data_IF_041811148564
#
_entry.id   IF_041811148564
#
_cell.length_a   1.000
_cell.length_b   1.000
_cell.length_c   1.000
_cell.angle_alpha   90.00
_cell.angle_beta   90.00
_cell.angle_gamma   90.00
#
_symmetry.space_group_name_H-M   'P 1'
#
loop_
_entity.id
_entity.type
_entity.pdbx_description
1 polymer ?
#
# COMPACT_ATOMS: atom_id res chain seq x y z
N UNK A 1 18.00 0.55 -8.81
CA UNK A 1 17.80 1.64 -7.64
C UNK A 1 18.42 2.95 -7.80
N UNK A 2 19.65 2.46 -8.13
CA UNK A 2 20.70 3.70 -8.81
C UNK A 2 19.80 4.74 -9.53
N UNK A 3 19.76 4.43 -10.73
CA UNK A 3 18.89 5.35 -11.45
C UNK A 3 17.77 6.47 -11.00
N UNK A 4 16.98 5.30 -9.90
CA UNK A 4 15.66 6.28 -9.48
C UNK A 4 16.95 6.99 -8.59
N UNK A 5 17.29 6.62 -7.87
CA UNK A 5 18.21 7.47 -6.85
C UNK A 5 19.11 8.88 -7.18
N UNK A 6 19.23 9.22 -8.87
CA UNK A 6 19.93 9.46 -9.48
C UNK A 6 19.01 10.94 -10.39
N UNK A 7 18.04 10.41 -10.51
CA UNK A 7 16.53 11.30 -10.97
C UNK A 7 16.02 12.01 -10.08
N UNK A 8 16.01 11.58 -8.28
CA UNK A 8 15.51 12.45 -7.71
C UNK A 8 15.68 13.81 -7.56
N UNK A 9 14.78 14.77 -7.37
CA UNK A 9 14.65 16.41 -6.75
C UNK A 9 14.81 16.66 -5.56
N UNK A 10 15.29 17.85 -5.10
CA UNK A 10 14.91 18.19 -3.54
C UNK A 10 13.68 18.50 -3.09
N UNK A 11 13.87 17.44 -1.74
CA UNK A 11 12.04 17.06 -1.25
C UNK A 11 11.45 15.87 -1.88
N UNK A 12 12.01 15.22 -2.81
CA UNK A 12 11.52 14.04 -3.20
C UNK A 12 10.95 12.98 -2.40
N UNK A 13 10.11 12.31 -2.27
CA UNK A 13 9.64 10.99 -1.72
C UNK A 13 9.90 9.28 -2.17
N UNK A 14 10.59 8.96 -1.99
CA UNK A 14 10.87 7.52 -2.44
C UNK A 14 10.10 6.72 -1.31
N UNK A 15 9.29 5.79 -1.84
CA UNK A 15 8.66 5.06 -1.04
C UNK A 15 8.83 3.51 -1.46
N UNK A 16 9.68 2.93 -0.81
CA UNK A 16 9.66 1.58 -0.90
C UNK A 16 8.87 0.45 -0.05
N UNK A 17 8.16 -0.28 -0.39
CA UNK A 17 7.01 -1.64 -0.33
C UNK A 17 7.91 -2.25 -0.18
N UNK A 18 7.43 -3.30 0.83
CA UNK A 18 8.01 -4.51 1.51
C UNK A 18 9.55 -4.37 1.68
N UNK A 19 10.36 -3.55 1.93
CA UNK A 19 11.64 -3.07 1.77
C UNK A 19 12.46 -4.17 2.74
N UNK A 20 11.71 -5.35 3.19
CA UNK A 20 12.32 -6.32 4.07
C UNK A 20 12.69 -7.10 2.96
N UNK A 21 12.58 -7.12 1.73
CA UNK A 21 12.82 -8.07 0.84
C UNK A 21 14.33 -7.94 -0.33
N UNK A 22 14.83 -6.42 0.00
CA UNK A 22 15.67 -5.75 -0.62
C UNK A 22 16.81 -7.22 -0.53
N UNK A 23 17.85 -7.18 -1.62
CA UNK A 23 18.76 -7.74 -1.51
C UNK A 23 20.28 -7.22 -0.97
N UNK A 24 21.07 -7.55 0.09
CA UNK A 24 22.37 -6.98 0.73
C UNK A 24 23.04 -5.85 -0.33
N UNK A 25 23.06 -6.21 -1.86
CA UNK A 25 23.68 -5.60 -2.42
C UNK A 25 23.01 -4.07 -2.73
N UNK A 26 21.66 -4.14 -2.64
CA UNK A 26 20.92 -2.67 -3.05
C UNK A 26 20.57 -2.06 -1.72
N UNK A 27 20.87 -2.99 -0.40
CA UNK A 27 21.09 -2.23 0.65
C UNK A 27 22.41 -1.63 0.81
N UNK A 28 23.43 -1.77 0.46
CA UNK A 28 24.45 -1.09 0.40
C UNK A 28 24.81 0.22 -0.44
N UNK A 29 23.78 -0.03 -1.17
CA UNK A 29 24.11 1.49 -1.77
C UNK A 29 23.12 2.34 -1.17
N UNK A 30 21.95 1.97 -0.69
CA UNK A 30 21.26 2.76 0.08
C UNK A 30 22.02 3.30 1.39
N UNK A 31 22.70 2.67 1.99
CA UNK A 31 23.37 3.62 2.84
C UNK A 31 24.14 4.87 3.25
N UNK A 32 25.20 4.98 2.10
CA UNK A 32 25.44 6.64 2.08
C UNK A 32 24.45 7.33 1.45
N UNK A 33 23.36 6.82 0.29
CA UNK A 33 22.65 7.36 -0.07
C UNK A 33 21.87 8.32 0.92
N UNK A 34 21.22 7.51 2.11
CA UNK A 34 20.84 8.00 3.19
C UNK A 34 21.62 8.52 4.19
N UNK A 35 22.65 8.94 4.42
CA UNK A 35 23.75 9.13 5.20
C UNK A 35 24.33 10.26 4.56
N UNK A 36 24.97 10.69 3.54
CA UNK A 36 25.80 12.01 3.20
C UNK A 36 24.88 12.01 1.60
N UNK A 37 23.99 11.54 1.62
CA UNK A 37 23.36 12.10 -0.15
C UNK A 37 24.56 11.71 -1.41
N UNK A 38 25.21 10.24 -1.03
CA UNK A 38 26.20 10.11 -2.15
C UNK A 38 25.78 8.65 -3.14
N UNK A 39 26.00 8.56 -3.99
CA UNK A 39 25.86 7.27 -4.51
C UNK A 39 27.43 7.16 -5.74
N UNK A 40 27.52 5.39 -5.00
CA UNK A 40 28.82 5.28 -5.84
C UNK A 40 28.77 4.42 -6.55
N UNK A 41 28.78 4.37 -7.69
CA UNK A 41 28.62 3.48 -8.89
C UNK A 41 30.07 2.95 -9.65
N UNK A 42 30.30 1.67 -9.35
CA UNK A 42 31.21 0.91 -9.61
C UNK A 42 31.24 1.06 -11.90
N UNK A 43 32.06 1.85 -12.39
CA UNK A 43 32.14 1.44 -13.87
C UNK A 43 33.12 0.85 -14.56
N UNK A 44 32.83 -0.20 -15.46
CA UNK A 44 34.15 -0.92 -15.87
C UNK A 44 33.69 -2.62 -15.22
N UNK A 45 34.81 -3.28 -15.65
CA UNK A 45 35.07 -5.20 -15.17
C UNK A 45 36.28 -5.33 -14.73
N UNK A 46 36.38 -6.14 -14.06
CA UNK A 46 37.70 -6.38 -13.59
C UNK A 46 38.99 -5.47 -13.42
N UNK A 47 40.13 -5.11 -13.49
CA UNK A 47 41.08 -4.22 -12.96
C UNK A 47 41.16 -2.71 -13.52
N UNK A 48 40.28 -3.09 -14.40
CA UNK A 48 40.11 -1.25 -14.69
C UNK A 48 38.42 -0.92 -14.05
N UNK A 49 38.05 -1.29 -13.59
CA UNK A 49 36.82 -1.00 -12.79
C UNK A 49 37.20 0.13 -11.86
N UNK A 50 36.18 1.67 -12.35
CA UNK A 50 36.34 2.63 -11.48
C UNK A 50 35.15 2.97 -10.48
N UNK A 51 35.79 3.52 -9.68
CA UNK A 51 34.58 3.90 -8.74
C UNK A 51 33.96 5.21 -8.74
N UNK A 52 33.20 5.71 -9.31
CA UNK A 52 32.25 7.14 -9.59
C UNK A 52 31.46 7.96 -8.64
N UNK A 53 31.78 8.54 -7.81
CA UNK A 53 30.59 9.06 -7.00
C UNK A 53 29.43 10.39 -7.32
N UNK A 54 28.45 9.73 -7.25
CA UNK A 54 27.43 10.92 -7.73
C UNK A 54 26.88 11.78 -6.27
N UNK A 55 26.56 12.80 -6.15
CA UNK A 55 26.00 13.71 -4.98
C UNK A 55 24.44 13.44 -5.71
N UNK A 56 23.84 12.90 -4.64
CA UNK A 56 21.83 13.28 -5.03
C UNK A 56 21.56 14.43 -4.17
N UNK A 57 20.71 14.74 -4.95
CA UNK A 57 19.46 16.19 -3.94
C UNK A 57 19.26 15.51 -2.65
N UNK A 58 18.69 15.94 -1.53
CA UNK A 58 18.30 15.67 -0.89
C UNK A 58 16.81 15.31 -0.74
N UNK A 59 16.67 13.60 -0.27
CA UNK A 59 15.23 12.96 -0.80
C UNK A 59 14.90 12.64 0.91
N UNK A 60 13.16 11.79 0.82
CA UNK A 60 12.99 11.26 2.01
C UNK A 60 12.96 10.15 1.53
N UNK A 61 13.31 9.33 2.24
CA UNK A 61 12.29 7.36 2.27
C UNK A 61 11.71 7.34 3.09
N UNK A 62 10.39 6.78 2.95
CA UNK A 62 9.17 5.98 3.27
C UNK A 62 9.65 4.74 3.04
N UNK A 63 9.83 3.89 4.11
CA UNK A 63 9.84 2.27 4.00
C UNK A 63 8.80 1.44 4.30
N UNK A 64 8.13 1.05 3.83
CA UNK A 64 6.59 0.01 4.38
C UNK A 64 7.15 -1.45 4.35
N UNK A 65 6.99 -2.28 5.45
CA UNK A 65 7.09 -3.36 5.83
C UNK A 65 6.15 -4.22 6.60
N UNK A 66 6.15 -5.37 6.14
CA UNK A 66 5.22 -6.45 7.38
C UNK A 66 5.57 -7.36 8.51
N UNK A 67 7.15 -7.22 7.93
CA UNK A 67 7.54 -7.86 8.66
C UNK A 67 9.31 -7.52 8.84
N UNK A 68 9.08 -6.19 10.31
CA UNK A 68 10.08 -5.81 11.00
C UNK A 68 11.17 -6.35 11.31
N UNK A 69 11.23 -7.86 11.82
CA UNK A 69 12.19 -8.28 12.54
C UNK A 69 13.47 -8.72 11.15
N UNK A 70 12.59 -8.79 10.08
CA UNK A 70 13.46 -8.83 8.98
C UNK A 70 14.20 -7.77 7.81
N UNK A 71 13.92 -6.49 8.64
CA UNK A 71 14.97 -5.57 8.63
C UNK A 71 16.32 -5.71 9.12
N UNK A 72 17.57 -5.65 8.58
CA UNK A 72 19.09 -5.44 8.54
C UNK A 72 19.13 -4.37 10.02
N UNK A 73 19.61 -5.09 10.70
CA UNK A 73 20.05 -3.53 12.08
C UNK A 73 20.50 -2.44 11.34
N UNK A 74 21.82 -2.45 10.32
CA UNK A 74 21.60 -1.11 10.17
C UNK A 74 21.09 -0.27 9.17
N UNK A 75 19.67 -0.94 8.16
CA UNK A 75 19.01 -0.50 7.81
C UNK A 75 17.88 -0.04 8.56
N UNK A 76 17.13 -0.21 9.58
CA UNK A 76 16.81 -0.11 10.45
C UNK A 76 17.14 1.24 11.32
N UNK A 77 18.05 1.43 11.57
CA UNK A 77 18.62 2.35 12.34
C UNK A 77 18.68 3.54 11.56
N UNK A 78 18.96 3.34 10.60
CA UNK A 78 18.47 4.76 9.54
C UNK A 78 17.53 5.34 9.20
N UNK A 79 16.32 4.74 9.56
CA UNK A 79 15.08 5.37 9.94
C UNK A 79 14.58 6.01 11.01
N UNK A 80 14.48 6.97 10.95
CA UNK A 80 14.59 8.17 12.34
C UNK A 80 13.38 7.94 13.13
N UNK A 81 12.07 7.72 11.98
CA UNK A 81 10.91 7.56 12.44
C UNK A 81 10.06 6.28 12.11
N UNK A 82 10.33 5.63 13.46
CA UNK A 82 9.50 4.24 12.95
C UNK A 82 7.79 4.43 13.40
N UNK A 83 6.88 4.04 12.37
CA UNK A 83 5.31 4.37 12.38
C UNK A 83 5.03 2.99 12.56
N UNK A 84 4.00 2.35 13.67
CA UNK A 84 3.12 1.19 13.58
C UNK A 84 1.97 1.46 13.19
N UNK A 85 1.50 0.74 11.89
CA UNK A 85 -0.01 0.83 11.64
C UNK A 85 -0.94 -0.09 12.22
N UNK A 86 -1.89 0.42 13.04
CA UNK A 86 -2.95 -0.28 13.52
C UNK A 86 -4.24 -0.67 12.15
N UNK A 87 -4.48 -1.89 12.92
CA UNK A 87 -6.14 -2.02 12.45
C UNK A 87 -6.71 -0.78 12.30
N UNK A 88 -7.87 -0.51 11.40
CA UNK A 88 -9.15 0.10 11.07
C UNK A 88 -10.05 -0.28 12.13
N UNK A 89 -10.71 0.04 12.85
CA UNK A 89 -11.65 -0.16 13.27
C UNK A 89 -13.30 -0.11 12.50
N UNK A 90 -13.95 -0.87 13.13
CA UNK A 90 -15.30 -1.03 11.93
C UNK A 90 -15.93 0.51 11.43
N UNK A 91 -15.99 1.40 12.56
CA UNK A 91 -16.68 2.82 12.06
C UNK A 91 -15.55 3.64 11.21
N UNK A 92 -14.29 3.45 11.15
CA UNK A 92 -13.41 3.96 10.28
C UNK A 92 -13.69 2.93 8.94
N UNK A 93 -13.83 2.05 9.06
CA UNK A 93 -13.95 1.38 7.91
C UNK A 93 -14.96 1.40 6.65
N UNK A 94 -16.33 1.92 7.50
CA UNK A 94 -17.44 2.20 7.14
C UNK A 94 -17.59 3.74 6.68
N UNK A 95 -16.83 4.33 6.96
CA UNK A 95 -16.44 5.69 6.12
C UNK A 95 -15.82 5.55 4.81
N UNK A 96 -14.73 4.75 5.31
CA UNK A 96 -13.53 4.11 3.78
C UNK A 96 -14.96 3.40 2.94
N UNK A 97 -15.44 2.38 3.60
CA UNK A 97 -16.61 1.88 2.20
C UNK A 97 -17.37 2.83 1.81
N UNK A 98 -17.96 3.69 2.49
CA UNK A 98 -19.19 4.98 1.97
C UNK A 98 -18.23 5.43 1.00
N UNK A 99 -17.38 6.00 1.65
CA UNK A 99 -16.45 6.80 -0.06
C UNK A 99 -15.94 5.94 -1.24
N UNK A 100 -15.45 4.81 -1.42
CA UNK A 100 -15.41 3.85 -1.93
C UNK A 100 -17.13 3.43 -2.84
N UNK A 101 -17.73 3.51 -2.61
CA UNK A 101 -19.18 3.27 -2.91
C UNK A 101 -19.52 4.47 -3.93
N UNK A 102 -19.27 5.82 -3.54
CA UNK A 102 -19.48 6.87 -4.47
C UNK A 102 -18.64 7.14 -5.43
N UNK A 103 -17.43 6.76 -5.28
CA UNK A 103 -16.61 6.58 -6.40
C UNK A 103 -17.00 5.46 -7.18
N UNK A 104 -17.17 4.32 -6.96
CA UNK A 104 -17.70 3.20 -8.23
C UNK A 104 -19.24 3.38 -8.13
N UNK A 105 -19.81 4.60 -7.81
CA UNK A 105 -21.26 4.79 -8.52
C UNK A 105 -22.18 3.61 -7.89
N UNK A 106 -21.68 2.92 -6.58
CA UNK A 106 -22.58 1.24 -5.81
C UNK A 106 -23.57 2.72 -4.88
N UNK A 107 -25.01 2.46 -5.27
CA UNK A 107 -26.00 2.83 -3.94
C UNK A 107 -25.77 1.90 -3.29
N UNK A 108 -25.04 1.87 -1.74
CA UNK A 108 -24.95 1.59 -0.65
C UNK A 108 -25.72 1.84 0.40
N UNK A 109 -26.58 0.80 0.99
CA UNK A 109 -27.33 1.35 2.32
C UNK A 109 -26.06 1.06 3.48
N UNK A 110 -26.98 1.74 4.66
CA UNK A 110 -26.41 1.94 5.85
C UNK A 110 -26.08 0.40 6.93
N UNK A 111 -27.14 -0.68 6.33
CA UNK A 111 -26.86 -1.88 6.60
C UNK A 111 -25.63 -2.57 6.07
N UNK A 112 -25.85 -2.68 4.59
CA UNK A 112 -24.98 -2.78 3.88
C UNK A 112 -23.60 -2.27 4.00
N UNK A 113 -23.45 -1.32 3.90
CA UNK A 113 -22.41 -0.89 4.84
C UNK A 113 -21.27 -0.92 5.89
N UNK A 114 -22.14 -1.33 7.47
CA UNK A 114 -21.91 -1.87 8.31
C UNK A 114 -21.55 -3.20 8.68
N UNK A 115 -21.80 -3.95 7.52
CA UNK A 115 -21.98 -5.26 7.46
C UNK A 115 -20.48 -5.82 6.75
N UNK A 116 -20.37 -4.98 5.36
CA UNK A 116 -18.63 -5.22 5.12
C UNK A 116 -17.81 -4.65 5.87
N UNK A 117 -17.85 -3.52 6.21
CA UNK A 117 -16.95 -2.90 7.57
C UNK A 117 -17.08 -4.29 8.74
N UNK A 118 -17.91 -4.75 9.14
CA UNK A 118 -17.42 -5.89 10.13
C UNK A 118 -16.46 -7.02 9.83
N UNK A 119 -17.02 -7.35 8.46
CA UNK A 119 -16.35 -8.33 7.57
C UNK A 119 -14.91 -8.78 7.36
N UNK A 120 -14.36 -6.83 7.06
CA UNK A 120 -13.42 -6.60 7.03
C UNK A 120 -11.91 -6.32 7.70
N UNK A 121 -12.31 -7.29 8.82
CA UNK A 121 -11.54 -7.28 9.86
C UNK A 121 -9.72 -6.33 9.58
N UNK A 122 -10.78 -5.17 9.57
CA UNK A 122 -9.67 -4.01 10.26
C UNK A 122 -8.85 -3.43 8.81
N UNK A 123 -8.90 -4.27 7.62
CA UNK A 123 -8.39 -3.55 6.47
C UNK A 123 -9.20 -3.46 5.32
N UNK A 124 -8.86 -2.18 4.70
CA UNK A 124 -9.27 -1.23 3.65
C UNK A 124 -9.36 -2.07 2.49
N UNK A 125 -8.69 -2.77 2.22
CA UNK A 125 -8.61 -3.90 1.18
C UNK A 125 -9.37 -4.80 1.19
N UNK A 126 -9.60 -5.05 2.30
CA UNK A 126 -10.80 -6.45 2.11
C UNK A 126 -12.12 -5.08 1.79
N UNK A 127 -12.03 -4.49 2.53
CA UNK A 127 -13.62 -3.77 3.20
C UNK A 127 -13.80 -3.25 1.00
N UNK A 128 -12.59 -2.97 0.66
CA UNK A 128 -13.14 -2.72 -1.32
C UNK A 128 -13.76 -3.70 -1.87
N UNK A 129 -13.00 -4.74 -1.87
CA UNK A 129 -12.76 -6.48 -2.67
C UNK A 129 -14.09 -6.77 -2.05
N UNK A 130 -14.54 -6.89 -0.65
CA UNK A 130 -15.98 -7.38 -0.38
C UNK A 130 -16.64 -6.01 -1.35
N UNK A 131 -16.87 -4.60 -1.25
CA UNK A 131 -18.13 -3.97 -1.89
C UNK A 131 -18.18 -4.24 -3.32
N UNK A 132 -16.69 -4.02 -4.01
CA UNK A 132 -16.74 -4.41 -5.40
C UNK A 132 -17.87 -5.83 -5.69
N UNK A 133 -17.26 -7.42 -4.93
CA UNK A 133 -17.75 -8.30 -5.01
C UNK A 133 -19.67 -8.15 -4.74
N UNK A 134 -19.87 -7.72 -3.67
CA UNK A 134 -21.16 -8.07 -3.57
C UNK A 134 -21.58 -6.95 -3.98
N UNK A 135 -21.29 -5.82 -4.89
CA UNK A 135 -21.96 -5.03 -6.09
C UNK A 135 -22.09 -5.77 -7.44
N UNK A 136 -21.27 -6.63 -7.78
CA UNK A 136 -21.02 -7.68 -8.62
C UNK A 136 -22.30 -8.74 -8.67
N UNK A 137 -22.49 -8.93 -7.27
CA UNK A 137 -23.65 -10.17 -7.19
C UNK A 137 -24.69 -9.64 -7.46
N UNK A 138 -24.83 -8.06 -6.60
CA UNK A 138 -26.77 -7.40 -7.08
C UNK A 138 -26.74 -7.32 -8.05
N UNK A 139 -25.66 -7.21 -9.19
CA UNK A 139 -26.34 -6.63 -10.63
C UNK A 139 -26.71 -7.98 -11.02
N UNK A 140 -26.34 -9.20 -10.78
CA UNK A 140 -27.02 -10.29 -11.15
C UNK A 140 -28.27 -10.81 -10.53
N UNK A 141 -28.52 -10.51 -9.59
CA UNK A 141 -29.46 -11.00 -8.55
C UNK A 141 -30.86 -10.06 -9.23
N UNK A 142 -31.27 -10.45 -10.07
CA UNK A 142 -32.55 -9.48 -10.87
C UNK A 142 -33.65 -9.32 -9.84
N UNK A 143 -34.09 -10.14 -8.48
CA UNK A 143 -34.70 -10.45 -8.48
C UNK A 143 -34.87 -9.53 -6.79
N UNK A 144 -33.64 -8.77 -6.60
CA UNK A 144 -33.70 -7.65 -5.92
C UNK A 144 -33.74 -6.26 -5.82
N UNK A 145 -34.25 -5.79 -7.73
CA UNK A 145 -34.63 -4.18 -7.74
C UNK A 145 -34.75 -4.71 -9.41
N UNK A 146 -35.90 -4.76 -9.49
CA UNK A 146 -36.35 -4.79 -10.81
C UNK A 146 -35.95 -3.47 -11.90
N UNK A 147 -35.49 -2.83 -11.61
CA UNK A 147 -35.43 -1.35 -12.15
C UNK A 147 -34.07 -0.89 -11.64
N UNK A 148 -33.52 -1.39 -11.30
CA UNK A 148 -32.32 -0.40 -10.47
C UNK A 148 -31.32 -0.46 -12.11
N UNK A 149 -31.05 0.88 -12.64
CA UNK A 149 -29.86 1.09 -13.43
C UNK A 149 -28.31 0.93 -12.58
N UNK A 150 -28.37 1.06 -11.25
CA UNK A 150 -27.24 0.92 -10.55
C UNK A 150 -27.06 -0.18 -9.32
N UNK A 151 -25.95 -0.60 -9.45
CA UNK A 151 -25.56 -1.52 -8.37
C UNK A 151 -26.17 -1.08 -6.81
N UNK A 152 -26.86 -1.70 -6.39
CA UNK A 152 -27.54 -1.59 -5.08
C UNK A 152 -26.89 -2.59 -4.18
N UNK A 153 -26.16 -2.07 -2.77
CA UNK A 153 -25.83 -2.93 -2.31
C UNK A 153 -26.21 -3.23 -0.72
N UNK A 154 -26.77 -4.27 -0.38
CA UNK A 154 -27.72 -4.48 1.00
C UNK A 154 -27.31 -5.05 1.82
N UNK A 155 -27.71 -5.85 3.09
CA UNK A 155 -27.63 -6.69 4.15
C UNK A 155 -27.51 -8.02 3.44
N UNK A 156 -28.56 -8.29 2.40
CA UNK A 156 -28.90 -9.61 2.33
C UNK A 156 -28.19 -9.79 0.79
N UNK A 157 -27.71 -9.20 0.45
CA UNK A 157 -26.18 -9.48 -0.66
C UNK A 157 -24.99 -9.76 -0.09
N UNK A 158 -24.92 -9.53 1.47
CA UNK A 158 -23.82 -10.17 1.92
C UNK A 158 -23.68 -11.30 2.62
N UNK A 159 -25.05 -11.39 3.41
CA UNK A 159 -25.31 -12.42 3.55
C UNK A 159 -25.17 -14.05 3.16
N UNK A 160 -25.37 -14.29 1.64
CA UNK A 160 -24.68 -14.96 0.93
C UNK A 160 -23.67 -15.60 1.00
N UNK A 161 -22.82 -14.54 1.32
CA UNK A 161 -20.38 -14.60 1.93
C UNK A 161 -20.72 -15.54 3.52
N UNK A 162 -19.89 -16.49 3.14
CA UNK A 162 -19.91 -16.90 4.83
C UNK A 162 -18.72 -16.18 5.26
N UNK A 163 -18.85 -16.07 6.66
CA UNK A 163 -17.85 -15.63 7.18
C UNK A 163 -16.34 -16.26 6.95
N UNK A 164 -15.09 -15.48 6.60
CA UNK A 164 -14.03 -15.73 6.51
C UNK A 164 -13.53 -15.97 7.88
#
# INVERSE_FOLDING_TARGET
LAAILTNLEERDVLFIDEIHRMNSAVEEVLYPALEDFELDLVIGEGPAARTVRIELQPFTLVGATTRLGLLTTPLRDRFGIPIRLEFYSPEELLKIVIRASKFMQIQLDSSGGREIAKRSRGTPRIANRLLRRVADFALVDKDVIPNARKRAVNKRNIDIFPPF
#
